data_IF_218751330769
#
_entry.id   IF_218751330769
#
_cell.length_a   1.000
_cell.length_b   1.000
_cell.length_c   1.000
_cell.angle_alpha   90.00
_cell.angle_beta   90.00
_cell.angle_gamma   90.00
#
_symmetry.space_group_name_H-M   'P 1'
#
loop_
_entity.id
_entity.type
_entity.pdbx_description
1 polymer ?
#
# COMPACT_ATOMS: atom_id res chain seq x y z
N UNK A 1 -10.12 3.60 11.04
CA UNK A 1 -8.98 3.43 11.64
C UNK A 1 -8.03 2.20 10.67
N UNK A 2 -8.64 1.16 11.47
CA UNK A 2 -7.82 -0.19 10.75
C UNK A 2 -7.72 0.23 9.05
N UNK A 3 -7.97 0.48 8.42
CA UNK A 3 -7.75 1.06 6.85
C UNK A 3 -5.91 1.48 7.21
N UNK A 4 -6.14 2.68 7.67
CA UNK A 4 -5.20 3.49 7.72
C UNK A 4 -4.07 2.83 8.52
N UNK A 5 -4.03 2.23 9.61
CA UNK A 5 -2.91 1.63 10.74
C UNK A 5 -2.51 0.41 9.58
N UNK A 6 -3.24 -0.46 8.61
CA UNK A 6 -2.89 -1.57 7.85
C UNK A 6 -2.00 -0.85 6.67
N UNK A 7 -2.14 0.43 6.43
CA UNK A 7 -1.77 1.08 5.02
C UNK A 7 0.03 1.69 5.91
N UNK A 8 0.21 2.35 7.15
CA UNK A 8 1.04 2.61 8.13
C UNK A 8 2.05 1.26 8.19
N UNK A 9 1.36 -0.02 8.68
CA UNK A 9 1.96 -1.18 8.65
C UNK A 9 2.95 -1.71 7.74
N UNK A 10 1.86 -1.67 6.37
CA UNK A 10 2.39 -1.97 4.91
C UNK A 10 4.13 -1.05 4.70
N UNK A 11 3.64 0.34 4.82
CA UNK A 11 4.92 1.34 4.19
C UNK A 11 5.68 0.96 5.51
N UNK A 12 5.78 0.71 6.93
CA UNK A 12 6.60 0.44 7.45
C UNK A 12 7.45 -0.74 7.14
N UNK A 13 6.56 -1.65 7.01
CA UNK A 13 7.13 -3.22 6.57
C UNK A 13 7.92 -2.58 5.70
N UNK A 14 7.38 -2.32 3.65
CA UNK A 14 8.17 -1.57 2.80
C UNK A 14 9.78 -1.27 3.43
N UNK A 15 9.40 -0.12 4.10
CA UNK A 15 10.77 0.88 4.33
C UNK A 15 11.91 -0.10 4.83
N UNK A 16 11.25 -0.97 5.57
CA UNK A 16 12.45 -2.07 6.62
C UNK A 16 13.03 -3.41 5.98
N UNK A 17 12.23 -3.69 4.56
CA UNK A 17 13.10 -4.93 3.49
C UNK A 17 13.95 -3.77 2.82
N UNK A 18 13.76 -2.69 2.09
CA UNK A 18 14.66 -1.61 1.16
C UNK A 18 15.51 -1.22 1.71
N UNK A 19 15.41 -0.40 2.49
CA UNK A 19 16.05 0.21 3.42
C UNK A 19 17.26 0.38 4.76
N UNK A 20 16.24 -0.61 5.31
CA UNK A 20 16.27 -0.69 6.67
C UNK A 20 17.32 -1.81 7.48
N UNK A 21 16.64 -2.82 7.09
CA UNK A 21 17.08 -4.24 7.09
C UNK A 21 18.27 -4.73 6.51
N UNK A 22 19.19 -5.53 7.27
CA UNK A 22 20.02 -6.49 6.11
C UNK A 22 19.44 -7.66 5.49
N UNK A 23 19.85 -8.23 4.53
CA UNK A 23 19.02 -9.20 4.12
C UNK A 23 19.13 -11.13 4.51
N UNK A 24 19.92 -11.01 5.82
CA UNK A 24 19.98 -11.85 7.09
C UNK A 24 18.95 -11.27 7.77
N UNK A 25 18.67 -10.20 8.51
CA UNK A 25 17.44 -9.61 9.54
C UNK A 25 16.16 -9.92 8.77
N UNK A 26 16.17 -9.72 7.41
CA UNK A 26 15.15 -9.68 6.51
C UNK A 26 14.47 -10.65 6.81
N UNK A 27 15.18 -11.71 6.61
CA UNK A 27 15.00 -13.44 6.42
C UNK A 27 14.46 -13.48 8.00
N UNK A 28 14.92 -13.28 9.01
CA UNK A 28 14.33 -13.37 10.00
C UNK A 28 13.28 -12.95 10.64
N UNK A 29 13.23 -11.46 10.11
CA UNK A 29 11.84 -10.86 10.37
C UNK A 29 10.87 -11.86 9.27
N UNK A 30 10.81 -11.99 8.02
CA UNK A 30 9.87 -13.03 7.58
C UNK A 30 9.72 -14.49 8.02
N UNK A 31 10.55 -15.22 8.78
CA UNK A 31 10.10 -16.43 9.70
C UNK A 31 9.22 -16.07 10.97
N UNK A 32 9.72 -14.92 11.50
CA UNK A 32 8.67 -13.97 12.46
C UNK A 32 7.36 -14.26 12.18
N UNK A 33 7.20 -13.31 10.75
CA UNK A 33 5.54 -13.03 10.63
C UNK A 33 5.27 -14.30 10.01
N UNK A 34 5.98 -14.97 9.19
CA UNK A 34 5.33 -16.33 9.11
C UNK A 34 4.51 -17.44 9.92
N UNK A 35 5.73 -17.12 10.74
CA UNK A 35 5.21 -18.19 12.47
C UNK A 35 4.00 -17.52 13.21
N UNK A 36 4.23 -16.21 12.86
CA UNK A 36 3.26 -15.21 13.71
C UNK A 36 3.11 -15.38 15.46
N UNK A 37 4.15 -15.55 15.90
CA UNK A 37 4.38 -15.98 17.16
C UNK A 37 5.43 -15.21 17.65
N UNK A 38 4.86 -14.74 19.25
CA UNK A 38 6.11 -13.96 19.98
C UNK A 38 6.73 -14.83 20.69
N UNK A 39 6.76 -15.82 20.59
CA UNK A 39 7.55 -16.52 21.79
C UNK A 39 8.73 -17.05 21.43
N UNK A 40 9.45 -16.84 20.35
CA UNK A 40 10.52 -17.11 19.60
C UNK A 40 10.81 -16.15 18.31
N UNK A 41 11.04 -14.74 18.65
CA UNK A 41 11.71 -13.41 18.44
C UNK A 41 13.00 -13.31 18.82
N UNK A 42 13.81 -13.98 19.42
CA UNK A 42 15.32 -13.72 20.34
C UNK A 42 16.27 -13.94 18.95
N UNK A 43 16.12 -13.90 18.04
CA UNK A 43 17.42 -13.82 17.03
C UNK A 43 16.65 -12.41 16.35
N UNK A 44 15.95 -11.84 16.08
CA UNK A 44 15.57 -10.71 16.13
C UNK A 44 16.59 -9.42 16.67
N UNK A 45 17.19 -8.30 15.86
CA UNK A 45 17.87 -7.43 16.39
C UNK A 45 16.57 -6.58 17.32
N UNK A 46 17.09 -5.55 18.31
CA UNK A 46 16.01 -4.94 19.21
C UNK A 46 15.01 -4.39 18.04
N UNK A 47 14.99 -3.23 17.30
CA UNK A 47 13.88 -2.47 16.61
C UNK A 47 13.04 -3.61 15.81
N UNK A 48 13.75 -4.41 15.36
CA UNK A 48 12.89 -5.36 14.83
C UNK A 48 11.72 -6.18 15.13
N UNK A 49 12.22 -6.62 16.74
CA UNK A 49 11.48 -7.40 17.94
C UNK A 49 10.40 -6.05 18.25
N UNK A 50 10.54 -4.82 18.35
CA UNK A 50 9.40 -3.74 18.76
C UNK A 50 8.96 -3.95 17.35
N UNK A 51 9.42 -3.67 16.46
CA UNK A 51 8.16 -3.50 14.78
C UNK A 51 7.24 -5.03 14.58
N UNK A 52 8.14 -6.15 14.96
CA UNK A 52 7.39 -7.34 15.19
C UNK A 52 5.95 -7.24 16.33
N UNK A 53 6.28 -6.61 17.12
CA UNK A 53 5.68 -6.77 18.41
C UNK A 53 4.67 -5.89 18.47
N UNK A 54 4.72 -4.59 17.45
CA UNK A 54 4.10 -4.07 17.04
C UNK A 54 3.10 -4.05 16.08
N UNK A 55 3.20 -5.01 15.48
CA UNK A 55 2.31 -5.68 14.26
C UNK A 55 1.56 -6.46 15.09
N UNK A 56 1.86 -7.33 15.41
CA UNK A 56 0.94 -8.76 16.22
C UNK A 56 -0.02 -7.68 17.51
N UNK A 57 0.46 -6.12 18.23
CA UNK A 57 -0.25 -5.82 19.09
C UNK A 57 -1.43 -5.05 18.13
N UNK A 58 -0.86 -4.31 16.54
CA UNK A 58 -1.88 -3.33 16.02
C UNK A 58 -2.93 -4.35 15.34
N UNK A 59 -2.73 -5.69 14.91
CA UNK A 59 -3.16 -6.81 14.55
C UNK A 59 -4.33 -7.57 15.64
N UNK A 60 -4.19 -7.29 16.72
CA UNK A 60 -5.14 -7.81 18.27
C UNK A 60 -5.93 -6.17 18.40
N UNK A 61 -5.70 -5.46 18.12
CA UNK A 61 -6.63 -4.41 18.02
C UNK A 61 -7.57 -4.48 17.22
N UNK A 62 -7.13 -4.59 16.16
CA UNK A 62 -8.16 -4.67 15.27
C UNK A 62 -9.39 -5.78 15.31
N UNK A 63 -8.97 -6.72 16.34
CA UNK A 63 -9.55 -7.70 16.54
C UNK A 63 -10.46 -7.31 17.93
N UNK A 64 -10.12 -6.52 18.74
CA UNK A 64 -10.69 -5.99 19.49
C UNK A 64 -11.51 -4.47 19.32
N UNK A 65 -11.45 -3.86 18.25
CA UNK A 65 -12.49 -3.01 17.61
C UNK A 65 -13.82 -3.78 16.94
N UNK A 66 -13.81 -5.26 16.83
CA UNK A 66 -14.83 -5.41 16.34
C UNK A 66 -15.81 -6.32 17.43
N UNK A 67 -17.06 -6.12 17.16
CA UNK A 67 -18.05 -6.94 17.66
C UNK A 67 -17.87 -8.48 17.59
N UNK A 68 -18.53 -9.19 18.56
CA UNK A 68 -17.89 -11.07 19.14
C UNK A 68 -18.43 -11.61 17.05
N UNK A 69 -19.55 -11.41 16.64
CA UNK A 69 -19.90 -12.35 15.45
C UNK A 69 -19.26 -11.71 14.62
N UNK A 70 -18.30 -10.65 14.62
CA UNK A 70 -17.64 -9.65 12.76
C UNK A 70 -15.86 -10.47 13.81
N UNK A 71 -15.23 -10.82 14.44
CA UNK A 71 -14.03 -11.33 14.93
C UNK A 71 -13.65 -12.25 14.02
N UNK A 72 -14.31 -13.01 13.02
CA UNK A 72 -13.90 -13.82 12.24
C UNK A 72 -12.99 -12.73 10.70
N UNK A 73 -13.56 -12.11 11.29
CA UNK A 73 -13.12 -10.83 9.76
C UNK A 73 -11.57 -10.48 9.99
N UNK A 74 -10.94 -10.54 11.29
CA UNK A 74 -10.09 -10.58 11.74
C UNK A 74 -8.69 -11.97 12.82
N UNK A 75 -9.66 -13.06 12.48
CA UNK A 75 -9.53 -13.98 13.92
C UNK A 75 -8.32 -14.44 13.27
N UNK A 76 -7.41 -14.24 14.49
CA UNK A 76 -5.94 -15.43 13.98
C UNK A 76 -5.76 -16.75 14.20
N UNK A 77 -7.39 -17.36 14.78
CA UNK A 77 -7.07 -18.78 14.28
C UNK A 77 -9.03 -19.10 14.78
N UNK A 78 -9.66 -19.70 13.99
CA UNK A 78 -10.60 -20.59 14.40
C UNK A 78 -11.22 -20.89 13.22
N UNK A 79 -10.97 -21.91 12.31
CA UNK A 79 -11.73 -22.64 11.50
C UNK A 79 -11.94 -21.96 9.93
N UNK A 80 -10.70 -21.75 9.42
CA UNK A 80 -10.72 -21.83 8.17
C UNK A 80 -10.83 -20.60 6.85
N UNK A 81 -10.33 -19.94 7.53
CA UNK A 81 -10.16 -18.63 6.16
C UNK A 81 -9.59 -17.55 7.31
N UNK A 82 -8.44 -17.22 6.84
CA UNK A 82 -7.07 -16.18 7.49
C UNK A 82 -6.99 -15.38 6.49
N UNK A 83 -8.13 -14.27 5.96
CA UNK A 83 -7.74 -13.56 5.10
C UNK A 83 -6.57 -12.20 5.24
N UNK A 84 -6.69 -11.49 6.45
CA UNK A 84 -5.43 -10.41 6.54
C UNK A 84 -4.10 -10.48 6.85
N UNK A 85 -4.12 -11.85 8.14
CA UNK A 85 -2.51 -12.31 8.24
C UNK A 85 -2.17 -13.14 7.08
N UNK A 86 -3.07 -13.76 6.21
CA UNK A 86 -2.01 -14.63 5.20
C UNK A 86 -1.93 -13.61 3.56
N UNK A 87 -2.56 -12.31 3.95
CA UNK A 87 -2.06 -11.37 3.17
C UNK A 87 -1.00 -10.73 3.59
N UNK A 88 -1.09 -10.35 4.80
CA UNK A 88 -0.14 -9.73 5.42
C UNK A 88 1.76 -10.51 5.35
N UNK A 89 1.27 -11.82 5.71
CA UNK A 89 2.53 -13.19 5.67
C UNK A 89 2.84 -13.46 4.08
N UNK A 90 1.85 -12.87 3.12
CA UNK A 90 2.45 -13.23 1.42
C UNK A 90 3.48 -12.25 1.45
N UNK A 91 2.56 -10.67 1.83
CA UNK A 91 3.18 -9.57 1.14
C UNK A 91 5.22 -9.62 2.01
N UNK A 92 5.58 -9.73 3.44
CA UNK A 92 6.59 -9.82 3.51
C UNK A 92 7.67 -10.90 3.02
N UNK A 93 6.28 -12.21 2.62
CA UNK A 93 7.24 -13.18 1.94
C UNK A 93 7.86 -12.71 0.30
N UNK A 94 7.02 -11.98 -0.29
CA UNK A 94 7.66 -11.30 -1.33
C UNK A 94 8.35 -9.73 -1.32
N UNK A 95 8.36 -9.13 -0.44
CA UNK A 95 9.20 -7.97 -0.03
C UNK A 95 10.54 -8.70 0.14
N UNK A 96 10.69 -10.15 0.93
CA UNK A 96 11.95 -10.66 1.17
C UNK A 96 12.16 -11.24 -0.52
N UNK A 97 11.33 -11.74 -1.11
CA UNK A 97 12.01 -11.71 -2.65
C UNK A 97 12.64 -10.28 -3.06
N UNK A 98 12.13 -9.69 -2.86
CA UNK A 98 12.31 -8.24 -3.92
C UNK A 98 13.60 -7.84 -3.40
N UNK A 99 14.18 -7.90 -2.11
CA UNK A 99 15.62 -7.48 -1.31
C UNK A 99 16.53 -9.00 -1.51
N UNK A 100 15.54 -9.89 -1.86
CA UNK A 100 16.98 -11.02 -2.27
C UNK A 100 17.24 -11.11 -3.75
N UNK A 101 16.37 -10.53 -4.28
CA UNK A 101 16.69 -10.41 -6.02
C UNK A 101 17.64 -9.11 -6.04
N UNK A 102 17.14 -8.51 -4.97
CA UNK A 102 18.48 -6.51 -5.40
C UNK A 102 20.01 -7.52 -4.74
N UNK A 103 20.10 -7.81 -3.84
CA UNK A 103 20.99 -8.22 -2.87
C UNK A 103 22.09 -8.93 -3.93
N UNK A 104 21.54 -9.79 -4.78
CA UNK A 104 22.49 -10.81 -5.44
C UNK A 104 22.47 -9.94 -6.52
N UNK A 105 21.89 -8.64 -7.33
CA UNK A 105 22.08 -8.79 -8.19
C UNK A 105 21.37 -8.96 -9.31
N UNK A 106 20.03 -9.71 -8.96
CA UNK A 106 19.32 -10.28 -9.88
C UNK A 106 18.38 -9.72 -10.86
N UNK A 107 18.18 -9.27 -12.01
CA UNK A 107 17.19 -8.60 -12.87
C UNK A 107 16.38 -9.94 -13.70
N UNK A 108 14.70 -9.93 -12.56
CA UNK A 108 14.11 -10.26 -13.02
C UNK A 108 13.14 -10.53 -14.78
N UNK A 109 13.18 -11.27 -15.34
CA UNK A 109 11.70 -10.96 -16.79
C UNK A 109 10.63 -10.32 -16.39
N UNK A 110 10.24 -8.87 -17.24
CA UNK A 110 9.14 -8.40 -16.86
C UNK A 110 7.97 -8.76 -16.40
N UNK A 111 7.61 -10.14 -16.79
CA UNK A 111 6.82 -11.19 -16.36
C UNK A 111 7.02 -11.67 -14.86
N UNK A 112 7.96 -11.89 -14.63
CA UNK A 112 8.36 -12.41 -13.17
C UNK A 112 8.47 -11.35 -12.10
N UNK A 113 9.16 -10.14 -12.55
CA UNK A 113 8.88 -9.16 -12.18
C UNK A 113 7.89 -8.21 -11.41
N UNK A 114 6.64 -8.10 -12.23
CA UNK A 114 5.19 -8.10 -12.32
C UNK A 114 4.52 -8.74 -11.44
N UNK A 115 4.91 -10.10 -11.60
CA UNK A 115 3.79 -10.70 -10.52
C UNK A 115 4.50 -10.79 -9.23
N UNK A 116 5.17 -10.35 -8.94
CA UNK A 116 6.19 -9.98 -7.53
C UNK A 116 5.51 -8.53 -7.04
N UNK A 117 6.20 -8.03 -7.98
CA UNK A 117 5.41 -6.38 -7.35
C UNK A 117 4.61 -6.10 -7.60
N UNK A 118 3.38 -6.55 -8.38
CA UNK A 118 1.43 -6.35 -8.41
C UNK A 118 1.60 -6.65 -6.56
N UNK A 119 2.26 -7.51 -6.14
CA UNK A 119 1.71 -8.05 -4.18
C UNK A 119 2.16 -6.91 -3.89
N UNK A 120 3.64 -6.89 -4.03
CA UNK A 120 4.23 -5.84 -2.84
C UNK A 120 3.63 -4.28 -3.08
N UNK A 121 3.52 -4.06 -4.10
CA UNK A 121 2.30 -2.48 -4.04
C UNK A 121 1.36 -2.85 -3.07
N UNK A 122 0.99 -3.56 -2.58
CA UNK A 122 -0.22 -3.38 -1.49
C UNK A 122 -1.34 -4.06 -1.61
N UNK A 123 -1.79 -3.56 -2.75
CA UNK A 123 -2.99 -3.50 -3.02
C UNK A 123 -4.33 -4.49 -2.66
N UNK A 124 -3.62 -5.95 -2.57
CA UNK A 124 -4.74 -7.04 -1.93
C UNK A 124 -4.54 -6.79 -0.77
N UNK A 125 -3.65 -6.57 0.39
CA UNK A 125 -3.68 -6.67 2.16
C UNK A 125 -4.52 -5.09 1.89
N UNK A 126 -4.48 -4.05 1.21
CA UNK A 126 -4.87 -2.86 1.67
C UNK A 126 -6.64 -3.35 1.35
N UNK A 127 -7.14 -3.97 0.52
CA UNK A 127 -8.47 -4.71 -0.05
C UNK A 127 -8.91 -5.23 1.54
N UNK A 128 -8.07 -6.13 1.57
CA UNK A 128 -8.17 -7.11 3.14
C UNK A 128 -8.87 -5.56 4.60
N UNK A 129 -7.83 -5.03 4.50
CA UNK A 129 -7.74 -4.26 5.33
C UNK A 129 -9.09 -3.15 5.85
N UNK A 130 -9.32 -2.96 3.96
CA UNK A 130 -10.52 -1.75 4.00
C UNK A 130 -11.79 -2.60 4.19
N UNK A 131 -12.09 -3.85 3.72
CA UNK A 131 -12.80 -5.12 4.20
C UNK A 131 -12.95 -5.31 5.91
N UNK A 132 -12.17 -5.65 6.74
CA UNK A 132 -12.63 -5.68 7.62
C UNK A 132 -12.96 -4.50 8.77
N UNK A 133 -12.97 -3.04 7.92
CA UNK A 133 -13.66 -1.89 8.67
C UNK A 133 -14.84 -1.75 7.89
N UNK A 134 -15.70 -2.56 6.94
CA UNK A 134 -17.16 -2.25 6.57
C UNK A 134 -18.51 -2.61 6.67
N UNK A 135 -18.06 -2.82 8.47
CA UNK A 135 -19.33 -3.26 8.95
C UNK A 135 -19.60 -4.30 8.24
N UNK A 136 -21.06 -4.46 7.80
CA UNK A 136 -22.46 -5.33 7.79
C UNK A 136 -21.68 -5.71 6.18
N UNK A 137 -21.08 -4.84 5.22
CA UNK A 137 -21.04 -4.97 4.22
C UNK A 137 -19.76 -6.46 3.65
N UNK A 138 -18.58 -6.51 5.22
CA UNK A 138 -17.94 -6.99 5.15
C UNK A 138 -18.15 -8.53 5.45
N UNK A 139 -19.35 -8.74 4.64
CA UNK A 139 -20.13 -10.67 4.29
C UNK A 139 -18.34 -11.62 3.94
N UNK A 140 -18.68 -12.69 4.54
CA UNK A 140 -18.13 -13.85 3.73
C UNK A 140 -17.68 -13.98 2.53
N UNK A 141 -18.54 -13.53 2.16
CA UNK A 141 -18.53 -13.96 0.15
C UNK A 141 -17.51 -12.82 -0.21
N UNK A 142 -17.42 -11.70 0.15
CA UNK A 142 -16.90 -10.74 0.27
C UNK A 142 -15.31 -10.69 0.27
N UNK A 143 -14.85 -11.21 1.53
CA UNK A 143 -13.96 -11.96 2.08
C UNK A 143 -13.05 -12.86 0.74
N UNK A 144 -13.50 -13.83 0.68
CA UNK A 144 -13.70 -14.97 -0.56
C UNK A 144 -13.26 -14.38 -1.34
N UNK A 145 -14.05 -13.95 -2.44
CA UNK A 145 -14.09 -13.11 -3.57
C UNK A 145 -12.95 -12.14 -3.23
N UNK A 146 -12.46 -11.07 -2.28
CA UNK A 146 -11.27 -10.56 -1.74
C UNK A 146 -10.04 -11.50 -1.87
N UNK A 147 -9.81 -12.38 -1.09
CA UNK A 147 -8.83 -13.16 -0.98
C UNK A 147 -8.34 -14.31 -2.35
N UNK A 148 -9.63 -14.56 -3.22
CA UNK A 148 -9.46 -14.98 -4.43
C UNK A 148 -8.69 -14.14 -5.44
N UNK A 149 -8.19 -13.25 -5.06
CA UNK A 149 -7.28 -12.24 -6.08
C UNK A 149 -7.85 -12.28 -7.01
N UNK A 150 -9.55 -11.83 -7.35
CA UNK A 150 -9.46 -11.52 -8.80
C UNK A 150 -8.77 -10.54 -9.46
N UNK A 151 -9.34 -10.42 -10.87
CA UNK A 151 -8.93 -9.79 -11.76
C UNK A 151 -9.05 -8.20 -11.49
N UNK A 152 -9.88 -8.66 -10.91
CA UNK A 152 -10.39 -6.22 -10.41
C UNK A 152 -9.15 -6.20 -8.95
N UNK A 153 -9.13 -6.93 -8.33
CA UNK A 153 -7.79 -6.80 -6.89
C UNK A 153 -6.33 -7.04 -7.90
N UNK A 154 -6.52 -7.83 -8.78
CA UNK A 154 -4.84 -7.96 -9.21
C UNK A 154 -4.68 -6.57 -10.14
N UNK A 155 -5.60 -6.08 -11.16
CA UNK A 155 -5.66 -4.74 -11.72
C UNK A 155 -5.56 -3.25 -10.53
N UNK A 156 -5.74 -3.50 -9.60
CA UNK A 156 -6.15 -2.26 -8.61
C UNK A 156 -4.37 -2.56 -8.40
N UNK A 157 -3.73 -3.66 -7.84
CA UNK A 157 -2.16 -3.80 -7.88
C UNK A 157 -1.49 -3.41 -8.97
N UNK A 158 -1.75 -3.92 -10.08
CA UNK A 158 -1.14 -3.68 -11.65
C UNK A 158 -1.23 -1.94 -11.66
N UNK A 159 -2.28 -1.46 -11.58
CA UNK A 159 -2.44 -0.24 -11.38
C UNK A 159 -1.49 0.95 -10.20
N UNK A 160 -1.64 0.17 -9.19
CA UNK A 160 -0.68 0.91 -8.17
C UNK A 160 0.60 0.67 -8.25
N UNK A 161 1.55 -0.32 -8.90
CA UNK A 161 2.81 -0.74 -8.92
C UNK A 161 3.08 0.03 -10.83
N UNK A 162 2.40 -0.09 -11.87
CA UNK A 162 3.18 0.56 -12.99
C UNK A 162 2.90 2.03 -12.88
N UNK A 163 1.82 2.43 -12.29
CA UNK A 163 1.84 3.96 -11.65
C UNK A 163 3.18 4.79 -10.71
N UNK A 164 3.27 3.65 -9.69
CA UNK A 164 4.70 4.32 -9.13
C UNK A 164 5.75 3.68 -9.85
N UNK A 165 6.08 2.94 -10.59
CA UNK A 165 7.28 2.53 -11.14
C UNK A 165 7.79 3.40 -12.49
N UNK A 166 6.86 3.43 -12.89
CA UNK A 166 6.99 4.86 -14.01
C UNK A 166 6.99 6.20 -13.38
N UNK A 167 6.51 6.70 -12.44
CA UNK A 167 7.26 7.82 -11.78
C UNK A 167 8.25 7.63 -10.81
N UNK A 168 8.89 6.80 -10.42
CA UNK A 168 10.08 6.58 -10.05
C UNK A 168 10.93 6.58 -10.91
N UNK A 169 10.73 6.09 -12.00
CA UNK A 169 11.50 6.12 -13.39
C UNK A 169 12.00 7.46 -13.49
N UNK A 170 11.16 8.17 -13.72
CA UNK A 170 11.19 9.74 -13.56
C UNK A 170 11.85 10.75 -13.09
N UNK A 171 11.46 10.62 -11.99
CA UNK A 171 11.68 11.32 -10.99
C UNK A 171 12.93 10.77 -9.81
N UNK A 172 13.54 9.74 -10.26
CA UNK A 172 14.24 8.88 -9.55
C UNK A 172 13.97 8.24 -8.78
N UNK A 173 14.73 6.75 -8.82
CA UNK A 173 14.29 6.01 -8.03
C UNK A 173 15.26 5.89 -6.67
N UNK A 174 14.95 5.14 -5.54
CA UNK A 174 15.72 4.32 -4.48
C UNK A 174 16.91 3.12 -5.29
N UNK A 175 18.16 3.36 -4.87
CA UNK A 175 19.30 2.94 -5.53
C UNK A 175 19.40 1.43 -4.96
N UNK A 176 18.89 1.41 -3.88
CA UNK A 176 18.61 0.16 -3.44
C UNK A 176 17.38 -0.96 -3.62
N UNK A 177 16.99 -0.37 -4.23
CA UNK A 177 15.89 -1.15 -4.99
C UNK A 177 16.28 -2.23 -6.06
N UNK A 178 15.25 -3.12 -6.06
CA UNK A 178 15.41 -4.07 -7.22
C UNK A 178 14.61 -3.47 -8.65
N UNK A 179 15.12 -4.03 -9.20
CA UNK A 179 14.99 -3.54 -10.91
C UNK A 179 12.81 -3.36 -11.01
N UNK A 180 13.36 -2.05 -11.10
CA UNK A 180 11.49 -1.37 -11.77
C UNK A 180 10.64 -2.44 -12.98
N UNK A 181 9.50 -2.52 -12.84
CA UNK A 181 8.71 -2.80 -13.97
C UNK A 181 9.55 -2.49 -15.41
N UNK A 182 9.59 -0.90 -15.53
CA UNK A 182 10.29 -0.08 -16.92
C UNK A 182 11.29 -0.71 -16.95
N UNK A 183 12.12 -0.94 -16.06
CA UNK A 183 13.89 -1.16 -16.23
C UNK A 183 13.93 -3.13 -16.64
N UNK A 184 13.32 -3.54 -16.52
CA UNK A 184 12.83 -5.22 -16.72
C UNK A 184 12.44 -4.96 -18.01
N UNK A 185 11.32 -4.19 -18.65
CA UNK A 185 10.91 -3.83 -19.89
C UNK A 185 11.68 -3.53 -20.67
N UNK A 186 12.67 -2.68 -20.41
CA UNK A 186 13.87 -2.19 -21.36
C UNK A 186 15.06 -3.46 -21.71
N UNK A 187 15.18 -4.00 -20.68
CA UNK A 187 16.26 -4.93 -20.82
C UNK A 187 15.68 -5.41 -21.59
N UNK A 188 14.52 -6.53 -21.28
CA UNK A 188 14.41 -8.01 -21.71
C UNK A 188 14.14 -7.62 -23.32
N UNK A 189 13.22 -6.38 -24.03
CA UNK A 189 12.78 -6.25 -25.11
C UNK A 189 13.94 -5.32 -25.88
N UNK A 190 14.94 -5.14 -25.25
CA UNK A 190 15.89 -3.94 -25.87
C UNK A 190 15.29 -2.92 -26.39
N UNK A 191 14.64 -1.91 -26.12
CA UNK A 191 13.48 -1.03 -26.49
C UNK A 191 14.02 0.38 -25.60
N UNK A 192 13.79 1.29 -26.05
CA UNK A 192 14.07 2.99 -25.40
C UNK A 192 13.24 2.80 -24.21
N UNK A 193 13.31 3.94 -23.22
CA UNK A 193 12.58 4.48 -21.98
C UNK A 193 10.90 4.79 -22.99
N UNK A 194 11.02 5.54 -23.57
CA UNK A 194 9.85 6.15 -24.22
C UNK A 194 8.67 4.91 -24.57
N UNK A 195 9.48 3.72 -25.50
CA UNK A 195 8.56 2.93 -25.47
C UNK A 195 8.21 2.31 -24.49
N UNK A 196 8.73 1.82 -23.72
CA UNK A 196 9.10 0.98 -22.19
C UNK A 196 7.66 1.62 -21.60
N UNK A 197 7.88 3.09 -20.91
CA UNK A 197 6.52 3.72 -20.37
C UNK A 197 5.14 3.50 -21.28
N UNK A 198 5.38 4.20 -22.86
CA UNK A 198 4.31 4.13 -23.26
C UNK A 198 3.39 2.89 -23.48
N UNK A 199 3.94 1.40 -23.29
CA UNK A 199 3.77 0.15 -23.04
C UNK A 199 2.83 -0.13 -21.63
N UNK A 200 3.86 0.25 -20.69
CA UNK A 200 3.58 0.16 -19.68
C UNK A 200 2.28 0.99 -19.33
N UNK A 201 2.18 1.98 -19.21
CA UNK A 201 0.93 3.34 -19.73
C UNK A 201 -0.64 2.26 -20.34
N UNK A 202 -0.10 1.20 -21.52
CA UNK A 202 -1.14 0.75 -21.73
C UNK A 202 -1.58 -0.02 -20.89
N UNK A 203 -0.68 -0.82 -19.84
CA UNK A 203 -1.47 -1.90 -19.47
C UNK A 203 -2.22 -1.79 -18.22
N UNK A 204 -1.79 -0.21 -17.61
CA UNK A 204 -2.03 0.47 -16.55
C UNK A 204 -3.99 0.54 -16.99
N UNK A 205 -3.77 1.44 -18.67
CA UNK A 205 -5.07 1.52 -19.34
C UNK A 205 -6.04 0.42 -19.35
N UNK A 206 -5.65 -1.09 -19.55
CA UNK A 206 -5.92 -2.08 -19.41
C UNK A 206 -6.35 -2.48 -18.02
N UNK A 207 -5.63 -2.68 -17.02
CA UNK A 207 -6.30 -2.95 -15.79
C UNK A 207 -6.90 -1.69 -15.37
N UNK A 208 -7.20 -0.47 -15.64
CA UNK A 208 -8.46 0.05 -15.39
C UNK A 208 -9.65 -0.13 -16.00
N UNK A 209 -9.44 -0.20 -17.46
CA UNK A 209 -10.88 -1.22 -17.88
C UNK A 209 -11.40 -2.43 -16.89
N UNK A 210 -10.83 -3.38 -16.91
CA UNK A 210 -10.73 -4.37 -15.26
C UNK A 210 -11.52 -4.15 -14.24
N UNK A 211 -10.94 -2.73 -13.65
CA UNK A 211 -11.62 -2.45 -13.05
C UNK A 211 -13.06 -1.24 -12.75
N UNK A 212 -12.98 -0.88 -13.38
CA UNK A 212 -14.81 -0.68 -14.35
C UNK A 212 -15.41 -1.34 -14.80
N UNK A 213 -14.84 -2.66 -15.44
CA UNK A 213 -15.77 -3.68 -15.32
C UNK A 213 -16.26 -3.98 -14.22
N UNK A 214 -15.91 -4.28 -12.77
CA UNK A 214 -16.20 -5.00 -11.78
C UNK A 214 -17.69 -4.92 -11.79
N UNK A 215 -17.91 -3.66 -11.08
CA UNK A 215 -19.54 -3.15 -10.67
C UNK A 215 -20.64 -3.84 -11.21
N UNK A 216 -20.05 -4.27 -12.92
CA UNK A 216 -20.85 -5.37 -13.33
C UNK A 216 -21.11 -6.39 -13.65
N UNK A 217 -19.82 -7.28 -13.32
CA UNK A 217 -19.46 -8.29 -12.73
C UNK A 217 -19.79 -8.85 -11.77
N UNK A 218 -20.08 -8.17 -10.40
CA UNK A 218 -20.60 -8.47 -9.55
C UNK A 218 -20.96 -7.26 -8.47
N UNK A 219 -22.42 -7.51 -9.16
CA UNK A 219 -23.43 -6.75 -9.02
C UNK A 219 -23.86 -6.51 -7.19
N UNK A 220 -23.80 -7.89 -6.42
CA UNK A 220 -23.88 -8.33 -5.18
C UNK A 220 -23.31 -8.19 -4.52
N UNK A 221 -21.83 -7.34 -4.73
CA UNK A 221 -20.45 -7.17 -4.16
C UNK A 221 -20.45 -5.49 -4.34
N UNK A 222 -21.42 -4.80 -4.96
CA UNK A 222 -21.40 -3.17 -5.19
C UNK A 222 -20.46 -2.44 -4.65
N UNK A 223 -20.73 -2.74 -2.89
CA UNK A 223 -20.16 -1.39 -1.71
C UNK A 223 -19.23 -2.02 -2.07
N UNK A 224 -18.68 -3.04 -1.75
CA UNK A 224 -16.99 -3.47 -2.04
C UNK A 224 -16.77 -3.08 -3.14
N UNK A 225 -17.03 -3.93 -4.13
CA UNK A 225 -16.11 -3.17 -5.58
C UNK A 225 -15.86 -1.79 -5.53
N UNK A 226 -16.96 -0.70 -5.45
CA UNK A 226 -16.59 0.30 -5.13
C UNK A 226 -15.63 0.83 -4.56
N UNK A 227 -15.63 0.38 -3.17
CA UNK A 227 -14.48 0.61 -1.72
C UNK A 227 -13.06 -0.10 -2.56
N UNK A 228 -13.08 -0.92 -2.92
CA UNK A 228 -11.55 -1.39 -4.19
C UNK A 228 -11.49 -0.38 -5.26
N UNK A 229 -12.54 -0.22 -5.92
CA UNK A 229 -12.29 1.09 -7.04
C UNK A 229 -11.69 2.36 -6.37
N UNK A 230 -12.03 3.21 -5.28
CA UNK A 230 -12.21 4.21 -4.47
C UNK A 230 -10.36 4.13 -3.64
N UNK A 231 -9.91 2.95 -3.82
CA UNK A 231 -8.81 2.49 -3.05
C UNK A 231 -7.55 2.52 -4.22
N UNK A 232 -7.82 2.17 -5.45
CA UNK A 232 -7.08 2.30 -6.56
C UNK A 232 -6.78 3.11 -7.11
N UNK A 233 -8.51 4.53 -6.94
CA UNK A 233 -7.82 5.83 -7.14
C UNK A 233 -6.88 6.28 -6.24
N UNK A 234 -7.33 6.53 -5.21
CA UNK A 234 -6.31 6.96 -3.62
C UNK A 234 -4.94 7.10 -4.00
N UNK A 235 -4.46 5.50 -4.60
CA UNK A 235 -3.35 5.16 -4.52
C UNK A 235 -2.49 6.11 -5.56
N UNK A 236 -3.22 6.07 -6.88
CA UNK A 236 -3.00 6.50 -7.84
C UNK A 236 -2.80 8.03 -7.72
N UNK A 237 -3.55 8.81 -6.83
CA UNK A 237 -3.39 9.92 -6.79
C UNK A 237 -2.28 10.23 -5.28
N UNK A 238 -1.95 9.45 -4.91
CA UNK A 238 -0.50 9.64 -3.86
C UNK A 238 0.46 9.33 -4.58
N UNK A 239 0.68 8.37 -5.33
CA UNK A 239 1.89 8.47 -6.30
C UNK A 239 2.49 9.18 -7.33
N UNK A 240 1.14 9.97 -7.97
CA UNK A 240 1.13 11.25 -8.83
C UNK A 240 1.62 12.07 -7.97
N UNK A 241 1.19 12.22 -6.74
CA UNK A 241 1.33 13.90 -5.87
C UNK A 241 2.68 13.57 -5.67
N UNK A 242 3.17 12.36 -4.28
CA UNK A 242 4.31 12.26 -3.74
C UNK A 242 5.81 12.73 -4.70
N UNK A 243 5.50 12.46 -6.14
CA UNK A 243 6.27 12.84 -6.70
C UNK A 243 6.44 14.16 -7.87
N UNK A 244 5.29 15.15 -7.47
CA UNK A 244 4.82 16.26 -7.74
C UNK A 244 5.22 16.92 -6.76
N UNK A 245 5.98 17.58 -5.96
CA UNK A 245 6.17 19.10 -5.14
C UNK A 245 6.72 19.77 -5.84
N UNK A 246 5.69 21.28 -5.93
CA UNK A 246 6.01 22.19 -6.44
C UNK A 246 7.62 22.90 -6.21
N UNK A 247 8.31 22.80 -6.97
CA UNK A 247 9.63 23.70 -6.97
C UNK A 247 9.33 24.95 -5.81
N UNK A 248 10.41 25.25 -4.68
CA UNK A 248 10.42 26.28 -4.15
C UNK A 248 9.22 26.98 -4.04
N UNK A 249 8.65 27.44 -2.17
CA UNK A 249 8.39 28.17 -1.75
C UNK A 249 9.38 28.12 -0.46
N UNK A 250 10.03 28.83 -0.66
CA UNK A 250 11.09 29.78 0.48
C UNK A 250 10.15 30.77 0.81
N UNK A 251 10.38 30.36 2.12
CA UNK A 251 9.15 30.79 3.21
C UNK A 251 8.92 32.30 3.43
N UNK A 252 8.48 32.87 3.46
CA UNK A 252 8.02 34.47 4.12
C UNK A 252 7.04 34.38 4.84
N UNK A 253 7.04 35.22 5.94
CA UNK A 253 6.34 34.91 7.09
C UNK A 253 5.24 35.43 7.29
N UNK A 254 4.64 35.00 8.48
CA UNK A 254 3.11 35.48 8.52
C UNK A 254 2.56 36.70 8.39
N UNK A 255 1.46 37.24 7.72
CA UNK A 255 0.29 38.15 9.02
C UNK A 255 -0.70 37.59 7.92
N UNK A 256 -1.31 37.13 9.48
CA UNK A 256 -3.56 37.26 9.25
C UNK A 256 -3.75 38.68 9.27
N UNK A 257 -4.30 38.83 8.53
CA UNK A 257 -5.41 39.96 8.68
C UNK A 257 -6.79 39.43 7.72
N UNK A 258 -8.03 39.45 8.25
CA UNK A 258 -9.04 38.93 8.64
C UNK A 258 -9.93 38.86 7.04
N UNK A 259 -10.64 38.37 6.89
CA UNK A 259 -11.98 38.14 6.17
C UNK A 259 -12.29 37.64 4.92
N UNK A 260 -12.81 36.39 4.49
CA UNK A 260 -13.35 36.18 2.93
C UNK A 260 -13.30 34.55 2.51
N UNK A 261 -13.81 34.15 2.97
CA UNK A 261 -13.58 32.88 1.71
C UNK A 261 -12.90 32.73 0.48
N UNK A 262 -12.12 31.78 0.28
CA UNK A 262 -11.64 31.66 -1.43
C UNK A 262 -11.37 30.30 -1.13
N UNK A 263 -12.38 29.38 -1.15
CA UNK A 263 -12.23 27.68 -1.99
C UNK A 263 -12.11 27.73 -3.56
N UNK A 264 -10.68 27.02 -3.49
CA UNK A 264 -10.06 26.82 -5.16
C UNK A 264 -10.77 25.12 -5.19
N UNK A 265 -11.36 25.59 -5.88
CA UNK A 265 -12.47 24.21 -7.10
C UNK A 265 -11.49 23.71 -7.58
N UNK A 266 -10.94 22.67 -7.96
CA UNK A 266 -10.66 21.64 -9.27
C UNK A 266 -12.05 20.74 -9.35
N UNK A 267 -12.53 21.86 -10.50
CA UNK A 267 -13.57 20.68 -11.22
C UNK A 267 -13.20 20.08 -12.62
N UNK A 268 -13.27 18.79 -12.51
CA UNK A 268 -13.15 18.39 -13.61
C UNK A 268 -14.73 17.98 -14.56
N UNK A 269 -15.02 18.88 -15.55
CA UNK A 269 -16.41 18.38 -15.87
C UNK A 269 -16.28 17.32 -16.73
N UNK A 270 -17.31 16.17 -16.63
CA UNK A 270 -17.89 15.42 -17.20
C UNK A 270 -18.96 14.87 -17.03
N UNK A 271 -20.12 15.51 -17.17
CA UNK A 271 -21.81 15.10 -17.35
C UNK A 271 -22.29 14.37 -16.14
N UNK A 272 -23.42 15.56 -16.12
CA UNK A 272 -24.57 15.00 -15.20
C UNK A 272 -25.14 13.66 -14.59
N UNK A 273 -24.56 13.70 -13.19
CA UNK A 273 -25.86 13.53 -12.43
C UNK A 273 -25.02 13.82 -11.13
N UNK A 274 -24.58 14.72 -10.20
CA UNK A 274 -24.55 14.97 -8.52
C UNK A 274 -25.50 13.90 -7.50
N UNK A 275 -25.09 13.53 -7.19
CA UNK A 275 -26.02 13.44 -5.68
C UNK A 275 -24.47 13.35 -4.84
N UNK A 276 -24.97 14.45 -3.84
CA UNK A 276 -24.25 15.13 -2.93
C UNK A 276 -24.38 13.89 -1.83
N UNK A 277 -23.46 13.46 -1.13
CA UNK A 277 -22.86 12.16 -0.20
C UNK A 277 -22.25 13.81 0.91
N UNK A 278 -22.54 14.28 1.95
CA UNK A 278 -22.22 14.99 2.72
C UNK A 278 -20.69 14.39 3.79
N UNK A 279 -19.63 14.47 3.68
CA UNK A 279 -18.35 14.39 4.07
C UNK A 279 -18.00 14.99 5.40
N UNK A 280 -18.15 14.56 6.61
CA UNK A 280 -17.23 14.82 7.38
C UNK A 280 -16.16 14.21 7.12
N UNK A 281 -15.21 14.56 6.64
CA UNK A 281 -13.82 13.93 6.05
C UNK A 281 -12.98 14.80 6.69
N UNK A 282 -12.33 13.98 7.90
CA UNK A 282 -10.97 13.29 8.44
C UNK A 282 -10.51 13.31 7.03
N UNK A 283 -9.18 13.98 7.31
CA UNK A 283 -8.33 13.97 5.96
C UNK A 283 -7.55 12.64 6.63
N UNK A 284 -7.16 11.63 4.69
CA UNK A 284 -6.09 10.46 5.29
C UNK A 284 -5.06 11.16 5.88
N UNK A 285 -4.76 12.32 5.48
CA UNK A 285 -3.13 13.21 6.32
C UNK A 285 -3.20 13.86 7.92
N UNK A 286 -4.10 13.89 8.35
CA UNK A 286 -4.73 13.90 9.40
C UNK A 286 -4.74 12.43 10.33
N UNK A 287 -5.23 11.61 9.57
CA UNK A 287 -4.89 9.95 10.32
C UNK A 287 -3.60 9.36 10.33
N UNK A 288 -2.94 9.79 9.08
CA UNK A 288 -1.16 9.42 9.45
C UNK A 288 -0.47 10.78 10.33
N UNK A 289 -0.87 11.54 10.12
CA UNK A 289 -0.08 12.28 11.37
C UNK A 289 -0.23 12.21 12.98
N UNK A 290 -1.69 11.53 12.99
CA UNK A 290 -1.64 11.36 14.40
C UNK A 290 -1.41 9.78 14.90
N UNK A 291 -1.46 8.82 14.01
CA UNK A 291 -0.92 7.60 13.99
C UNK A 291 0.16 7.69 13.60
N UNK A 292 0.97 8.40 13.21
CA UNK A 292 2.36 8.89 13.07
C UNK A 292 3.16 8.65 14.32
N UNK A 293 2.81 9.92 15.43
CA UNK A 293 3.29 10.52 16.38
C UNK A 293 3.00 9.30 17.69
N UNK A 294 2.05 8.78 17.36
CA UNK A 294 2.12 7.59 17.93
C UNK A 294 2.80 6.73 18.12
N UNK A 295 2.94 6.05 16.88
CA UNK A 295 3.76 5.06 16.46
C UNK A 295 5.34 5.30 16.79
N UNK A 296 5.51 6.30 16.17
CA UNK A 296 7.05 6.85 16.77
C UNK A 296 8.02 6.70 17.69
N UNK A 297 7.36 7.15 18.89
CA UNK A 297 7.20 7.41 20.61
C UNK A 297 7.42 5.56 20.55
N UNK A 298 5.99 4.97 20.26
CA UNK A 298 5.99 2.97 20.80
C UNK A 298 7.30 2.40 20.32
N UNK A 299 7.07 2.74 18.55
CA UNK A 299 8.39 1.43 18.46
C UNK A 299 9.68 1.66 18.65
N UNK A 300 10.08 3.06 19.19
CA UNK A 300 11.62 4.12 19.43
C UNK A 300 12.01 4.18 18.15
N UNK A 301 10.98 4.77 16.96
CA UNK A 301 11.79 4.92 16.02
C UNK A 301 12.09 5.96 15.05
N UNK A 302 12.16 6.90 16.01
CA UNK A 302 12.97 8.34 15.89
C UNK A 302 13.64 8.51 14.36
N UNK A 303 12.63 9.12 13.13
CA UNK A 303 13.15 9.32 12.29
C UNK A 303 13.07 8.47 10.98
N UNK A 304 12.00 7.37 11.43
CA UNK A 304 12.03 6.33 10.62
C UNK A 304 11.23 6.94 9.45
N UNK A 305 10.15 7.84 9.61
CA UNK A 305 9.49 8.59 8.38
C UNK A 305 10.37 9.70 7.88
N UNK A 306 11.58 9.88 8.44
CA UNK A 306 12.55 10.59 7.73
C UNK A 306 13.55 10.23 6.52
N UNK A 307 13.25 8.94 6.61
CA UNK A 307 13.90 7.94 5.99
C UNK A 307 12.92 8.27 4.36
N UNK A 308 11.65 7.94 4.78
CA UNK A 308 10.71 8.05 3.84
C UNK A 308 10.50 9.49 2.80
N UNK A 309 11.12 10.40 3.87
CA UNK A 309 10.57 11.55 3.65
C UNK A 309 12.22 12.26 2.89
N UNK A 310 12.81 11.47 3.80
CA UNK A 310 14.34 12.18 3.42
C UNK A 310 14.56 11.31 1.79
N UNK A 311 14.27 12.11 1.06
CA UNK A 311 14.31 12.01 -0.17
C UNK A 311 15.12 13.07 -0.53
N UNK A 312 16.21 12.88 0.74
CA UNK A 312 17.45 13.98 0.87
C UNK A 312 18.88 13.50 -0.50
N UNK A 313 18.06 14.45 -1.55
CA UNK A 313 19.11 14.59 -2.92
C UNK A 313 20.58 14.69 -2.43
N UNK A 314 21.31 13.75 -2.25
CA UNK A 314 22.90 14.60 -2.93
C UNK A 314 22.94 14.07 -3.95
#
# INVERSE_FOLDING_TARGET
MILAKMFLLTSLLDDTYDVRATLEESRELNKAIDRWDESDISLLPEYLKKFFVKVISTFREFEDELEPHEKYRNAYNRKGVKPTKLQFQNLSKYYLQEAEWFHHGYTPSFKDQVNVSVITAGGQVLTIGLLVGMGDVATKEAFEWAIGNTDTIWACGEVSRFMDDMSAFKNGRNKLDVASSVECYIKEHNVTSDVALAKIGSFVEDAWKTINQAPFKYPALLPVVQGVTSLAKSMTLLLVNMHVRPAHVVGVGERIVGGSSCHRFVTVRSGSNAVAMSSSTLSMRSAEELVDAEWEADVGVDGWWSASSNYRWA
#
